data_IF_461514057867
#
_entry.id   IF_461514057867
#
_cell.length_a   1.000
_cell.length_b   1.000
_cell.length_c   1.000
_cell.angle_alpha   90.00
_cell.angle_beta   90.00
_cell.angle_gamma   90.00
#
_symmetry.space_group_name_H-M   'P 1'
#
loop_
_entity.id
_entity.type
_entity.pdbx_description
1 polymer ?
#
# COMPACT_ATOMS: atom_id res chain seq x y z
N UNK A 1 -20.96 -9.69 -12.00
CA UNK A 1 -20.98 -8.77 -10.52
C UNK A 1 -19.86 -7.74 -10.82
N UNK A 2 -20.43 -6.70 -10.90
CA UNK A 2 -19.99 -5.50 -11.51
C UNK A 2 -19.44 -4.12 -10.14
N UNK A 3 -18.34 -3.60 -9.96
CA UNK A 3 -17.98 -2.88 -9.31
C UNK A 3 -18.37 -1.40 -9.39
N UNK A 4 -18.69 -0.91 -9.62
CA UNK A 4 -19.56 0.64 -9.21
C UNK A 4 -19.05 1.68 -8.57
N UNK A 5 -18.69 3.10 -8.87
CA UNK A 5 -18.17 4.62 -8.07
C UNK A 5 -19.12 4.77 -7.55
N UNK A 6 -18.71 5.85 -6.32
CA UNK A 6 -19.35 6.88 -6.00
C UNK A 6 -18.49 7.98 -5.07
N UNK A 7 -18.68 9.14 -5.30
CA UNK A 7 -17.77 9.97 -4.30
C UNK A 7 -18.32 9.89 -3.01
N UNK A 8 -17.41 10.15 -2.30
CA UNK A 8 -17.70 9.97 -0.80
C UNK A 8 -18.86 11.11 0.05
N UNK A 9 -19.82 10.90 0.97
CA UNK A 9 -20.49 11.14 1.16
C UNK A 9 -20.50 12.33 2.35
N UNK A 10 -21.27 12.87 2.44
CA UNK A 10 -20.85 14.24 3.25
C UNK A 10 -21.30 13.93 4.59
N UNK A 11 -20.31 14.35 5.86
CA UNK A 11 -20.07 14.64 7.05
C UNK A 11 -19.51 13.10 6.77
N UNK A 12 -19.75 12.09 7.95
CA UNK A 12 -19.08 10.90 8.63
C UNK A 12 -20.15 9.57 8.69
N UNK A 13 -20.61 9.53 6.85
CA UNK A 13 -21.57 8.88 6.88
C UNK A 13 -21.99 7.37 5.87
N UNK A 14 -19.92 7.69 5.28
CA UNK A 14 -19.79 6.77 3.94
C UNK A 14 -19.44 5.26 4.41
N UNK A 15 -19.27 5.18 6.20
CA UNK A 15 -18.84 4.28 6.31
C UNK A 15 -20.32 2.98 6.42
N UNK A 16 -21.17 3.65 6.80
CA UNK A 16 -23.02 2.70 7.09
C UNK A 16 -23.20 2.50 5.65
N UNK A 17 -22.64 3.37 4.51
CA UNK A 17 -23.24 3.50 3.57
C UNK A 17 -22.27 1.76 2.74
N UNK A 18 -20.80 2.25 2.92
CA UNK A 18 -19.87 0.99 2.35
C UNK A 18 -20.56 -0.30 2.75
N UNK A 19 -20.80 -0.26 4.29
CA UNK A 19 -21.32 -1.77 4.48
C UNK A 19 -23.08 -2.19 3.81
N UNK A 20 -23.08 -0.95 3.76
CA UNK A 20 -24.56 -1.51 2.33
C UNK A 20 -24.46 -1.60 1.12
N UNK A 21 -23.86 -1.27 0.76
CA UNK A 21 -23.15 -1.41 -0.62
C UNK A 21 -21.25 -1.96 -1.12
N UNK A 22 -21.65 -3.19 -0.78
CA UNK A 22 -20.18 -3.42 -0.99
C UNK A 22 -19.66 -3.73 -2.23
N UNK A 23 -20.39 -3.33 -3.31
CA UNK A 23 -20.17 -3.22 -4.88
C UNK A 23 -19.54 -2.05 -4.52
N UNK A 24 -20.25 -0.56 -4.27
CA UNK A 24 -19.59 0.76 -4.58
C UNK A 24 -18.30 0.86 -4.02
N UNK A 25 -17.22 1.11 -4.80
CA UNK A 25 -15.49 1.77 -4.23
C UNK A 25 -16.30 3.14 -4.57
N UNK A 26 -16.06 3.90 -3.20
CA UNK A 26 -16.05 5.61 -2.50
C UNK A 26 -14.72 5.97 -3.03
N UNK A 27 -14.84 6.96 -3.76
CA UNK A 27 -13.86 7.87 -3.78
C UNK A 27 -14.28 9.53 -3.43
N UNK A 28 -13.08 9.94 -3.32
CA UNK A 28 -13.03 11.36 -2.91
C UNK A 28 -12.37 12.43 -3.86
N UNK A 29 -12.92 13.54 -4.45
CA UNK A 29 -12.16 14.10 -5.78
C UNK A 29 -11.41 15.53 -5.44
N UNK A 30 -11.90 15.99 -4.38
CA UNK A 30 -10.83 16.86 -3.47
C UNK A 30 -10.45 16.50 -2.05
N UNK A 31 -9.63 17.86 -1.74
CA UNK A 31 -8.99 17.29 -0.33
C UNK A 31 -9.98 17.23 1.00
N UNK A 32 -9.84 16.46 2.10
CA UNK A 32 -8.78 15.35 1.90
C UNK A 32 -8.50 14.25 1.42
N UNK A 33 -8.95 14.18 0.19
CA UNK A 33 -8.88 13.28 -0.08
C UNK A 33 -9.33 11.43 0.22
N UNK A 34 -10.16 11.98 1.48
CA UNK A 34 -10.59 10.45 2.08
C UNK A 34 -11.92 9.58 2.12
N UNK A 35 -12.10 8.27 2.02
CA UNK A 35 -13.35 7.96 1.50
C UNK A 35 -14.43 7.91 2.82
N UNK A 36 -13.84 8.13 3.79
CA UNK A 36 -14.82 8.33 5.08
C UNK A 36 -15.56 9.58 4.94
N UNK A 37 -14.92 10.51 4.35
CA UNK A 37 -15.48 12.11 4.66
C UNK A 37 -14.77 12.80 3.66
N UNK A 38 -16.04 13.73 3.54
CA UNK A 38 -14.96 15.25 2.84
C UNK A 38 -14.55 16.02 3.48
N UNK A 39 -14.64 16.06 5.10
CA UNK A 39 -14.16 17.17 5.60
C UNK A 39 -12.86 16.71 6.89
N UNK A 40 -11.35 17.41 6.59
CA UNK A 40 -10.71 16.86 7.81
C UNK A 40 -10.98 17.01 8.82
N UNK A 41 -12.14 17.72 9.56
CA UNK A 41 -12.51 17.98 10.53
C UNK A 41 -13.39 16.72 11.26
N UNK A 42 -13.66 15.73 10.34
CA UNK A 42 -14.35 14.12 10.41
C UNK A 42 -13.61 13.48 10.47
N UNK A 43 -12.28 13.08 10.06
CA UNK A 43 -11.83 12.09 9.62
C UNK A 43 -11.08 11.14 10.98
N UNK A 44 -10.92 9.99 10.64
CA UNK A 44 -11.34 9.05 11.55
C UNK A 44 -9.80 8.16 11.28
N UNK A 45 -9.04 8.28 12.46
CA UNK A 45 -7.69 7.77 12.20
C UNK A 45 -8.08 6.43 13.20
N UNK A 46 -8.90 6.09 13.68
CA UNK A 46 -9.07 5.17 14.40
C UNK A 46 -9.60 3.77 13.59
N UNK A 47 -9.45 4.27 12.30
CA UNK A 47 -10.19 3.06 10.94
C UNK A 47 -8.87 2.34 10.90
N UNK A 48 -7.48 3.02 10.47
CA UNK A 48 -6.10 2.70 10.19
C UNK A 48 -5.70 1.66 11.38
N UNK A 49 -5.55 2.42 12.58
CA UNK A 49 -5.40 1.27 13.52
C UNK A 49 -4.34 2.49 14.76
N UNK A 50 -3.12 2.10 15.48
CA UNK A 50 -2.90 2.51 16.14
C UNK A 50 -1.29 1.93 16.47
N UNK A 51 -0.92 1.89 15.38
CA UNK A 51 0.50 0.90 15.01
C UNK A 51 0.97 -0.24 15.89
N UNK A 52 0.77 0.04 16.88
CA UNK A 52 0.94 -1.10 18.22
C UNK A 52 0.01 -2.19 18.24
N UNK A 53 -1.75 -1.12 18.12
CA UNK A 53 -2.89 -2.14 18.23
C UNK A 53 -3.57 -2.31 16.78
N UNK A 54 -4.06 -3.58 16.69
CA UNK A 54 -4.83 -3.96 15.67
C UNK A 54 -6.25 -3.31 15.60
N UNK A 55 -6.20 -2.73 14.73
CA UNK A 55 -8.07 -2.44 14.53
C UNK A 55 -8.98 -3.62 14.51
N UNK A 56 -10.17 -3.02 14.83
CA UNK A 56 -11.40 -3.94 14.34
C UNK A 56 -11.43 -4.22 12.82
N UNK A 57 -11.22 -3.03 11.96
CA UNK A 57 -11.26 -2.89 10.72
C UNK A 57 -9.72 -3.54 9.86
N UNK A 58 -9.16 -3.86 10.36
CA UNK A 58 -7.73 -4.51 9.82
C UNK A 58 -8.01 -6.11 9.75
N UNK A 59 -8.21 -6.25 8.29
CA UNK A 59 -8.36 -7.33 7.91
C UNK A 59 -7.47 -8.69 8.05
N UNK A 60 -6.76 -9.03 8.59
CA UNK A 60 -5.57 -9.95 8.86
C UNK A 60 -6.08 -10.97 9.84
N UNK A 61 -5.74 -12.36 9.99
CA UNK A 61 -6.13 -12.97 10.67
C UNK A 61 -5.33 -12.99 12.16
N UNK A 62 -5.97 -13.78 13.17
CA UNK A 62 -5.18 -13.89 14.18
C UNK A 62 -3.58 -14.20 13.83
N UNK A 63 -3.08 -13.18 14.68
CA UNK A 63 -1.52 -13.68 14.79
C UNK A 63 -0.85 -12.43 13.93
N UNK A 64 -1.70 -12.27 13.15
CA UNK A 64 -1.00 -10.86 11.66
C UNK A 64 -1.84 -9.92 11.93
N UNK A 65 -1.70 -9.03 11.56
CA UNK A 65 -1.51 -7.51 11.27
C UNK A 65 -1.52 -6.56 9.99
N UNK A 66 -2.10 -5.53 9.10
CA UNK A 66 -1.15 -4.86 8.46
C UNK A 66 0.04 -4.30 8.65
N UNK A 67 0.76 -3.39 8.28
CA UNK A 67 2.07 -3.56 8.50
C UNK A 67 1.87 -1.89 8.95
N UNK A 68 2.99 -1.83 10.04
CA UNK A 68 3.15 -0.36 10.22
C UNK A 68 4.66 0.17 8.80
N UNK A 69 3.94 1.44 8.67
CA UNK A 69 5.31 2.45 8.06
C UNK A 69 6.79 1.96 8.44
N UNK A 70 7.39 1.55 9.83
CA UNK A 70 8.40 0.98 9.95
C UNK A 70 8.82 0.01 9.37
N UNK A 71 7.95 -1.08 9.38
CA UNK A 71 7.94 -2.57 8.79
C UNK A 71 8.51 -2.59 7.40
N UNK A 72 9.06 -1.63 7.04
CA UNK A 72 9.52 -1.94 5.52
C UNK A 72 11.24 -0.71 5.99
N UNK A 73 11.00 -0.39 7.06
CA UNK A 73 12.36 0.51 7.14
C UNK A 73 13.89 -0.28 6.99
N UNK A 74 13.95 -1.40 6.87
CA UNK A 74 14.74 -2.65 6.85
C UNK A 74 14.58 -3.09 5.53
N UNK A 75 13.98 -2.40 4.38
CA UNK A 75 14.25 -2.85 2.90
C UNK A 75 15.94 -1.91 2.64
N UNK A 76 16.54 -3.25 2.82
CA UNK A 76 18.38 -3.04 2.80
C UNK A 76 18.87 -3.61 1.39
N UNK A 77 20.03 -3.33 0.74
CA UNK A 77 20.71 -4.34 0.28
C UNK A 77 21.95 -4.32 0.89
N UNK A 78 23.15 -5.06 1.63
CA UNK A 78 23.55 -5.81 2.47
C UNK A 78 24.91 -4.83 2.84
N UNK A 79 24.72 -2.99 2.25
CA UNK A 79 26.03 -2.36 2.28
C UNK A 79 25.73 -1.12 2.22
N UNK A 80 25.65 0.13 3.26
CA UNK A 80 25.39 1.30 3.16
C UNK A 80 24.06 1.80 3.58
N UNK A 81 24.26 2.79 4.81
CA UNK A 81 22.79 2.68 5.53
C UNK A 81 22.81 4.36 5.03
N UNK A 82 23.54 5.26 4.15
CA UNK A 82 23.38 6.13 3.92
C UNK A 82 22.45 7.36 3.29
N UNK A 83 21.56 6.61 2.25
CA UNK A 83 19.89 6.04 1.72
C UNK A 83 19.84 5.53 1.02
N UNK A 84 18.40 4.75 0.68
CA UNK A 84 18.05 3.50 0.62
C UNK A 84 18.34 3.86 -0.95
N UNK A 85 19.09 2.81 -1.72
CA UNK A 85 20.25 2.13 -1.60
C UNK A 85 20.61 1.60 -2.98
N UNK A 86 21.65 1.55 -3.34
CA UNK A 86 22.34 1.33 -4.27
C UNK A 86 22.49 -0.69 -4.40
N UNK A 87 21.67 -1.08 -5.54
CA UNK A 87 21.16 -2.33 -4.61
C UNK A 87 20.86 -3.60 -5.93
N UNK A 88 20.63 -4.80 -5.69
CA UNK A 88 20.64 -6.15 -6.02
C UNK A 88 19.37 -6.25 -6.18
N UNK A 89 17.76 -5.47 -6.61
CA UNK A 89 16.91 -5.96 -6.70
C UNK A 89 15.99 -6.93 -7.48
N UNK A 90 16.69 -7.84 -7.54
CA UNK A 90 16.24 -9.14 -8.67
C UNK A 90 14.89 -8.84 -9.03
N UNK A 91 14.50 -8.22 -9.85
CA UNK A 91 13.11 -8.55 -10.42
C UNK A 91 13.19 -10.15 -11.46
N UNK A 92 12.28 -10.40 -11.01
CA UNK A 92 12.15 -12.27 -12.20
C UNK A 92 11.70 -12.40 -13.36
N UNK A 93 12.37 -11.95 -14.24
CA UNK A 93 11.75 -11.95 -15.79
C UNK A 93 11.75 -13.42 -15.88
N UNK A 94 10.93 -14.11 -15.68
CA UNK A 94 10.49 -15.70 -16.76
C UNK A 94 11.72 -16.56 -15.67
N UNK A 95 11.33 -16.59 -14.52
CA UNK A 95 12.08 -17.08 -13.57
C UNK A 95 13.89 -16.50 -13.29
N UNK A 96 14.28 -15.73 -14.07
CA UNK A 96 16.03 -15.27 -13.85
C UNK A 96 15.94 -14.03 -13.24
N UNK A 97 16.51 -14.07 -11.72
CA UNK A 97 16.91 -12.86 -11.12
C UNK A 97 17.24 -11.77 -12.01
N UNK A 98 16.84 -10.42 -12.60
CA UNK A 98 17.82 -9.42 -12.83
C UNK A 98 17.99 -7.80 -12.29
N UNK A 99 19.33 -7.35 -12.12
CA UNK A 99 19.27 -5.89 -11.14
C UNK A 99 19.13 -4.42 -12.24
N UNK A 100 19.25 -4.75 -13.45
CA UNK A 100 19.01 -3.87 -14.32
C UNK A 100 17.76 -3.99 -15.42
N UNK A 101 16.69 -3.25 -15.17
CA UNK A 101 15.91 -3.33 -15.75
C UNK A 101 15.70 -2.20 -16.66
N UNK A 102 15.01 -2.88 -18.40
CA UNK A 102 14.57 -1.37 -18.82
C UNK A 102 13.11 -1.37 -18.89
N UNK A 103 12.50 0.12 -19.45
CA UNK A 103 11.19 0.13 -19.40
C UNK A 103 10.58 -1.12 -20.67
N UNK A 104 11.24 -1.73 -21.52
CA UNK A 104 10.65 -2.62 -22.36
C UNK A 104 10.49 -3.93 -21.40
N UNK A 105 11.34 -4.03 -20.12
CA UNK A 105 10.97 -5.29 -19.54
C UNK A 105 9.80 -5.53 -18.63
N UNK A 106 9.59 -4.19 -18.27
CA UNK A 106 8.12 -4.14 -17.53
C UNK A 106 6.80 -5.42 -17.80
N UNK A 107 6.54 -5.34 -18.60
CA UNK A 107 5.76 -6.41 -19.03
C UNK A 107 5.94 -8.10 -18.55
N UNK A 108 7.21 -8.16 -17.81
CA UNK A 108 8.01 -9.26 -17.85
C UNK A 108 8.01 -9.75 -16.12
N UNK A 109 7.41 -8.89 -15.72
CA UNK A 109 7.93 -9.14 -14.19
C UNK A 109 6.20 -8.56 -13.36
N UNK A 110 5.48 -9.35 -12.71
CA UNK A 110 4.31 -8.57 -12.17
C UNK A 110 5.02 -8.26 -10.38
N UNK A 111 6.28 -7.66 -10.19
CA UNK A 111 6.15 -7.78 -8.66
C UNK A 111 8.06 -7.86 -8.24
N UNK A 112 8.16 -7.92 -6.66
CA UNK A 112 9.56 -7.65 -6.28
C UNK A 112 9.64 -9.05 -5.13
N UNK A 113 10.72 -9.41 -4.97
CA UNK A 113 11.07 -10.22 -3.77
C UNK A 113 11.91 -9.32 -2.70
N UNK A 114 11.25 -8.98 -1.48
CA UNK A 114 11.95 -8.60 -0.02
C UNK A 114 12.63 -9.33 0.40
N UNK A 115 13.40 -9.22 0.95
CA UNK A 115 14.84 -9.74 1.95
C UNK A 115 15.13 -8.85 3.04
N UNK A 116 14.06 -9.16 4.55
CA UNK A 116 14.48 -8.66 5.21
C UNK A 116 15.91 -8.76 5.80
N UNK A 117 16.56 -7.79 6.19
CA UNK A 117 17.78 -7.54 6.77
C UNK A 117 18.41 -8.10 8.41
N UNK A 118 17.60 -8.33 8.78
CA UNK A 118 17.21 -8.54 10.08
C UNK A 118 16.30 -10.05 10.48
N UNK A 119 16.83 -11.02 11.52
CA UNK A 119 16.08 -12.29 11.56
C UNK A 119 17.52 -13.50 10.90
N UNK A 120 16.78 -14.92 12.40
CA UNK A 120 17.89 -15.82 11.90
C UNK A 120 17.85 -16.83 10.56
N UNK A 121 16.10 -16.23 10.27
CA UNK A 121 15.91 -17.16 8.25
C UNK A 121 15.22 -15.50 8.03
N UNK A 122 15.82 -15.66 6.67
CA UNK A 122 15.26 -14.16 5.82
C UNK A 122 14.15 -14.71 5.13
N UNK A 123 13.04 -13.83 5.61
CA UNK A 123 11.72 -14.24 5.06
C UNK A 123 11.73 -13.72 3.93
N UNK A 124 11.81 -14.53 2.36
CA UNK A 124 11.91 -13.70 1.20
C UNK A 124 10.19 -14.29 0.79
N UNK A 125 9.94 -12.77 0.52
CA UNK A 125 8.34 -12.24 0.52
C UNK A 125 8.29 -11.50 -0.61
N UNK A 126 7.37 -12.42 -1.49
CA UNK A 126 6.56 -11.49 -2.93
C UNK A 126 5.85 -10.39 -2.40
N UNK A 127 6.78 -8.93 -3.42
CA UNK A 127 5.11 -8.24 -3.12
C UNK A 127 4.90 -7.71 -5.08
N UNK A 128 4.12 -8.26 -5.34
CA UNK A 128 3.30 -7.43 -6.42
C UNK A 128 3.37 -5.78 -6.85
N UNK A 129 3.00 -5.88 -8.26
CA UNK A 129 3.16 -4.63 -8.71
C UNK A 129 2.19 -4.79 -8.86
N UNK A 130 1.19 -4.54 -7.69
CA UNK A 130 -0.43 -4.27 -7.80
C UNK A 130 -1.03 -3.12 -8.56
N UNK A 131 -0.42 -2.22 -8.90
CA UNK A 131 -0.71 -0.43 -8.99
C UNK A 131 -1.62 -0.30 -8.05
N UNK A 132 -2.58 1.17 -8.43
CA UNK A 132 -3.73 1.31 -7.33
C UNK A 132 -4.69 1.49 -8.52
N UNK A 133 -5.89 1.90 -7.39
CA UNK A 133 -7.23 2.71 -7.96
C UNK A 133 -7.38 4.06 -7.29
N UNK A 134 -7.35 5.05 -8.35
CA UNK A 134 -7.36 6.53 -8.33
C UNK A 134 -8.34 6.96 -7.10
N UNK A 135 -7.81 7.52 -6.20
CA UNK A 135 -9.29 8.40 -5.27
C UNK A 135 -10.44 9.36 -6.35
N UNK A 136 -10.01 9.43 -7.29
CA UNK A 136 -11.09 10.75 -7.86
C UNK A 136 -12.26 9.92 -8.88
N UNK A 137 -11.68 8.77 -9.58
CA UNK A 137 -12.81 8.50 -10.03
C UNK A 137 -12.80 6.50 -10.20
N UNK A 138 -12.05 5.93 -9.34
CA UNK A 138 -11.71 4.28 -9.33
C UNK A 138 -10.96 4.01 -10.87
N UNK A 139 -10.49 4.26 -10.95
CA UNK A 139 -9.31 3.96 -12.54
C UNK A 139 -8.37 3.22 -11.84
N UNK A 140 -7.89 2.37 -12.59
CA UNK A 140 -6.83 1.29 -12.17
C UNK A 140 -5.63 2.24 -12.50
N UNK A 141 -4.44 2.48 -11.78
CA UNK A 141 -3.22 3.03 -12.56
C UNK A 141 -2.35 2.03 -12.11
N UNK A 142 -0.97 2.52 -12.98
CA UNK A 142 0.44 1.51 -13.06
C UNK A 142 0.35 0.09 -12.14
N UNK A 143 -0.88 -0.95 -12.67
CA UNK A 143 -0.92 -2.33 -13.00
C UNK A 143 0.01 -2.75 -13.69
N UNK A 144 0.86 -3.74 -13.03
CA UNK A 144 2.01 -4.41 -13.29
C UNK A 144 3.66 -3.47 -13.53
N UNK A 145 3.17 -1.87 -13.18
CA UNK A 145 4.38 -1.30 -13.24
C UNK A 145 5.09 -0.76 -11.94
N UNK A 146 4.19 -0.82 -10.63
CA UNK A 146 4.81 -0.39 -9.34
C UNK A 146 3.92 -1.12 -7.94
N UNK A 147 4.09 -1.63 -7.33
CA UNK A 147 3.98 -2.39 -6.32
C UNK A 147 3.43 -1.03 -5.09
N UNK A 148 2.11 -1.02 -4.67
CA UNK A 148 2.03 -0.76 -3.02
C UNK A 148 1.54 -1.17 -2.18
N UNK A 149 1.87 -1.49 -0.96
CA UNK A 149 1.16 -1.88 0.06
C UNK A 149 1.10 -0.91 1.25
N UNK A 150 -0.41 -0.69 1.78
CA UNK A 150 -0.56 -0.04 2.47
C UNK A 150 -0.37 -0.23 3.94
N UNK A 151 0.02 0.54 4.90
CA UNK A 151 0.40 0.60 6.36
C UNK A 151 -0.86 1.04 7.27
N UNK A 152 -0.84 0.54 8.30
CA UNK A 152 -1.61 1.59 9.49
C UNK A 152 -1.28 3.06 9.43
N UNK A 153 -0.33 3.36 9.78
CA UNK A 153 0.47 4.06 10.11
C UNK A 153 -0.39 5.88 9.25
N UNK A 154 -0.72 6.85 9.74
CA UNK A 154 -1.20 8.08 9.68
C UNK A 154 -0.09 8.93 9.82
N UNK A 155 -0.74 9.98 8.73
CA UNK A 155 0.58 11.47 8.48
C UNK A 155 -0.40 12.16 7.82
N UNK A 156 -0.04 13.21 9.08
CA UNK A 156 -1.60 14.24 8.76
C UNK A 156 -3.33 13.80 8.48
N UNK A 157 -3.84 13.96 7.30
CA UNK A 157 -4.90 14.28 6.73
C UNK A 157 -4.84 12.49 5.81
N UNK A 158 -3.47 11.89 5.74
CA UNK A 158 -2.99 11.01 4.68
C UNK A 158 -2.65 9.74 5.45
N UNK A 159 -2.31 8.75 4.84
CA UNK A 159 -1.64 7.66 5.47
C UNK A 159 -0.70 7.09 4.62
N UNK A 160 0.17 6.55 5.83
CA UNK A 160 1.31 6.02 5.09
C UNK A 160 1.40 4.45 3.98
N UNK A 161 2.18 4.30 3.19
CA UNK A 161 2.22 3.09 2.19
C UNK A 161 4.01 3.06 1.81
N UNK A 162 4.24 1.41 1.76
CA UNK A 162 5.16 1.28 0.82
C UNK A 162 5.18 1.55 -0.64
N UNK A 163 5.91 1.76 -1.59
CA UNK A 163 5.69 1.65 -2.77
C UNK A 163 7.43 1.17 -3.44
N UNK A 164 7.21 0.41 -4.47
CA UNK A 164 8.83 0.40 -5.74
C UNK A 164 8.38 0.76 -6.83
N UNK A 165 9.14 0.96 -7.70
CA UNK A 165 9.16 0.87 -8.94
C UNK A 165 10.25 -0.19 -10.07
N UNK A 166 10.35 0.04 -10.94
CA UNK A 166 11.58 -0.69 -11.01
C UNK A 166 13.13 -0.23 -10.96
N UNK A 167 13.59 1.01 -10.63
CA UNK A 167 14.52 1.52 -10.14
C UNK A 167 14.68 1.86 -8.88
N UNK A 168 13.63 1.65 -8.07
CA UNK A 168 13.66 2.07 -6.39
C UNK A 168 12.47 1.65 -6.14
N UNK A 169 12.73 2.11 -4.19
CA UNK A 169 11.20 1.92 -3.22
C UNK A 169 11.58 2.81 -2.40
N UNK A 170 10.45 3.15 -1.85
CA UNK A 170 10.03 4.10 -0.90
C UNK A 170 9.07 3.70 0.53
N UNK A 171 10.25 2.81 1.96
CA UNK A 171 9.61 2.51 2.58
C UNK A 171 8.73 2.78 3.49
N UNK A 172 8.08 4.65 3.10
CA UNK A 172 7.39 5.40 3.86
C UNK A 172 7.22 6.41 3.09
N UNK A 173 6.02 7.00 2.09
CA UNK A 173 5.40 7.29 1.62
C UNK A 173 4.73 8.01 1.84
N UNK A 174 3.62 9.10 1.79
CA UNK A 174 2.05 9.48 2.34
C UNK A 174 1.01 9.30 1.04
N UNK A 175 0.00 9.06 0.95
CA UNK A 175 -1.05 9.40 0.13
C UNK A 175 -2.45 9.47 0.84
N UNK A 176 -3.61 9.87 0.05
CA UNK A 176 -4.75 9.96 -0.01
C UNK A 176 -5.46 8.83 0.76
N UNK A 177 -6.14 9.12 1.60
CA UNK A 177 -7.27 7.86 2.75
C UNK A 177 -8.20 7.05 1.39
N UNK A 178 -8.30 7.27 0.31
CA UNK A 178 -9.46 6.76 -0.22
C UNK A 178 -8.26 6.41 -1.67
N UNK A 179 -6.91 6.53 -1.63
CA UNK A 179 -6.43 5.58 -2.68
C UNK A 179 -6.87 4.42 -2.30
N UNK A 180 -7.09 3.21 -3.00
CA UNK A 180 -7.06 1.46 -2.89
C UNK A 180 -5.84 1.34 -3.47
N UNK A 181 -5.36 1.16 -2.27
CA UNK A 181 -3.70 0.14 -2.45
C UNK A 181 -4.05 -1.25 -1.74
N UNK A 182 -2.91 -1.99 -2.04
CA UNK A 182 -3.16 -3.45 -1.94
C UNK A 182 -2.82 -3.58 -0.11
N UNK A 183 -3.67 -4.33 0.32
CA UNK A 183 -3.49 -4.53 1.17
C UNK A 183 -2.49 -5.94 1.67
N UNK A 184 -1.43 -6.03 2.67
CA UNK A 184 -1.14 -7.17 2.79
C UNK A 184 -0.71 -7.70 4.58
N UNK A 185 -0.90 -8.83 5.08
CA UNK A 185 -0.95 -9.24 6.34
C UNK A 185 0.88 -9.45 6.92
N UNK A 186 1.30 -9.04 7.77
CA UNK A 186 2.86 -9.23 8.31
C UNK A 186 2.36 -10.03 9.66
N UNK A 187 2.99 -10.85 9.67
CA UNK A 187 3.02 -11.52 11.09
C UNK A 187 3.03 -10.59 12.10
N UNK A 188 2.88 -10.80 13.44
CA UNK A 188 3.24 -10.10 14.79
C UNK A 188 4.81 -10.98 15.56
#
# INVERSE_FOLDING_TARGET
>A
MDITTSSVLSGNTSQAYAIKNPMIYIYATTSPGDWYTGSETYQNDALWGDEDIKSSYDPCPTGWRVPTSGTWSDFARTADVSQPMNGTFPYYIKGTAKEDGTIEDYHQTNGRLYNATSGTSTPLSWYPGTGYRHSTNGALGNVGHRGYSWSVSVSNTNVKFMYFTMDGVSPSSSSYRAWALSVRCVQK
#
